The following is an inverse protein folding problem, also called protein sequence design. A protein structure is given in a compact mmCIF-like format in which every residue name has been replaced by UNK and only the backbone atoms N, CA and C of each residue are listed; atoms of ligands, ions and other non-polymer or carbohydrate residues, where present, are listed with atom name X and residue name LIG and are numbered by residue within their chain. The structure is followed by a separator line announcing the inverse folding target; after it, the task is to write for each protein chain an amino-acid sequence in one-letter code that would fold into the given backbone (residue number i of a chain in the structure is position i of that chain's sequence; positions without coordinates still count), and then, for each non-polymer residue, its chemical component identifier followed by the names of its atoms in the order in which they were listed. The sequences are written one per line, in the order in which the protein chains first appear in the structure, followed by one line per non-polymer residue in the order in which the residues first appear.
data_IF_859840602312
#
_entry.id   IF_859840602312
#
_cell.length_a   1.000
_cell.length_b   1.000
_cell.length_c   1.000
_cell.angle_alpha   90.00
_cell.angle_beta   90.00
_cell.angle_gamma   90.00
#
_symmetry.space_group_name_H-M   'P 1'
#
loop_
_entity.id
_entity.type
_entity.pdbx_description
1 polymer ?
#
# COMPACT_ATOMS: atom_id res chain seq x y z
N UNK A 1 21.69 -7.46 -10.25
CA UNK A 1 20.50 -7.69 -9.91
C UNK A 1 19.94 -7.42 -11.30
N UNK A 2 18.64 -8.71 -11.11
CA UNK A 2 17.76 -9.12 -11.91
C UNK A 2 16.73 -8.13 -12.53
N UNK A 3 16.82 -8.01 -13.56
CA UNK A 3 15.47 -7.84 -14.30
C UNK A 3 13.99 -7.87 -13.34
N UNK A 4 12.97 -7.07 -13.23
CA UNK A 4 11.36 -7.19 -12.95
C UNK A 4 10.73 -8.66 -13.91
N UNK A 5 11.38 -8.67 -15.16
CA UNK A 5 10.82 -9.98 -15.64
C UNK A 5 11.34 -11.23 -14.99
N UNK A 6 12.79 -11.24 -14.78
CA UNK A 6 13.11 -12.17 -14.31
C UNK A 6 13.07 -12.70 -12.90
N UNK A 7 12.78 -11.72 -12.30
CA UNK A 7 12.25 -11.64 -10.82
C UNK A 7 10.76 -12.29 -10.91
N UNK A 8 10.27 -12.10 -11.70
CA UNK A 8 8.93 -12.56 -11.47
C UNK A 8 8.24 -14.10 -12.33
N UNK A 9 9.49 -14.31 -13.42
CA UNK A 9 9.74 -15.70 -14.17
C UNK A 9 9.84 -16.91 -13.03
N UNK A 10 10.88 -16.12 -12.27
CA UNK A 10 11.54 -17.14 -10.92
C UNK A 10 11.07 -17.23 -9.87
N UNK A 11 10.12 -16.11 -9.86
CA UNK A 11 9.38 -16.36 -8.17
C UNK A 11 8.38 -17.79 -8.14
N UNK A 12 9.01 -18.19 -7.03
CA UNK A 12 8.30 -19.53 -6.66
C UNK A 12 8.10 -18.93 -5.26
N UNK A 13 7.79 -18.51 -4.42
CA UNK A 13 7.83 -17.88 -2.88
C UNK A 13 9.12 -17.57 -2.33
N UNK A 14 8.90 -17.89 -0.91
CA UNK A 14 9.75 -17.49 -0.03
C UNK A 14 10.98 -18.92 -0.17
N UNK A 15 12.25 -18.38 -0.27
CA UNK A 15 13.31 -19.23 0.50
C UNK A 15 13.64 -19.89 1.73
N UNK A 16 12.99 -20.99 1.55
CA UNK A 16 13.57 -21.47 3.32
C UNK A 16 12.48 -21.03 4.44
N UNK A 17 11.24 -20.49 3.62
CA UNK A 17 10.74 -19.51 4.40
C UNK A 17 11.46 -18.30 5.57
N UNK A 18 12.09 -18.09 4.82
CA UNK A 18 13.13 -16.74 5.39
C UNK A 18 12.97 -15.37 4.47
N UNK A 19 12.67 -14.69 5.39
CA UNK A 19 12.30 -13.30 4.82
C UNK A 19 13.60 -12.59 3.92
N UNK A 20 15.19 -12.55 4.92
CA UNK A 20 15.99 -12.25 4.28
C UNK A 20 16.86 -12.97 3.49
N UNK A 21 16.68 -14.14 3.75
CA UNK A 21 16.97 -15.02 2.58
C UNK A 21 16.44 -14.75 1.43
N UNK A 22 15.39 -14.83 1.18
CA UNK A 22 14.87 -14.62 -0.10
C UNK A 22 15.09 -13.24 -0.78
N UNK A 23 14.66 -11.96 0.12
CA UNK A 23 15.20 -10.65 0.39
C UNK A 23 16.75 -10.76 -1.03
N UNK A 24 18.11 -11.10 -0.10
CA UNK A 24 19.18 -11.65 -0.56
C UNK A 24 19.18 -12.43 -2.12
N UNK A 25 18.43 -13.33 -2.11
CA UNK A 25 18.66 -13.97 -3.44
C UNK A 25 17.85 -13.54 -4.33
N UNK A 26 16.50 -12.60 -4.13
CA UNK A 26 15.55 -12.45 -5.38
C UNK A 26 16.57 -10.74 -6.01
N UNK A 27 16.90 -10.72 -5.19
CA UNK A 27 17.88 -9.24 -5.37
C UNK A 27 19.40 -9.18 -5.68
N UNK A 28 19.64 -10.19 -5.73
CA UNK A 28 21.36 -10.81 -6.03
C UNK A 28 22.56 -9.76 -4.80
N UNK A 29 21.77 -9.37 -3.72
CA UNK A 29 22.51 -8.94 -2.51
C UNK A 29 24.18 -9.69 -2.33
N UNK A 30 24.63 -8.62 -2.26
CA UNK A 30 26.19 -8.98 -2.29
C UNK A 30 25.97 -9.90 -0.41
N UNK A 31 27.29 -10.27 -0.23
CA UNK A 31 27.25 -10.97 1.49
C UNK A 31 27.54 -10.25 1.93
N UNK A 32 28.51 -8.75 1.90
CA UNK A 32 29.00 -7.81 2.59
C UNK A 32 28.09 -7.06 2.23
N UNK A 33 26.63 -6.49 2.01
CA UNK A 33 25.93 -5.42 1.22
C UNK A 33 25.62 -4.68 3.08
N UNK A 34 26.72 -3.23 2.29
CA UNK A 34 26.65 -2.72 3.70
C UNK A 34 25.65 -1.12 3.22
N UNK A 35 24.36 -1.10 2.80
CA UNK A 35 23.59 -0.31 2.54
C UNK A 35 23.05 0.21 3.33
N UNK A 36 22.10 1.22 3.69
CA UNK A 36 21.60 1.83 4.72
C UNK A 36 19.96 1.91 4.32
N UNK A 37 19.36 1.09 4.60
CA UNK A 37 18.01 1.54 4.53
C UNK A 37 17.43 2.43 5.13
N UNK A 38 16.54 3.80 4.55
CA UNK A 38 16.40 4.96 5.27
C UNK A 38 15.05 5.30 4.77
N UNK A 39 14.36 5.50 5.93
CA UNK A 39 13.23 5.97 6.00
C UNK A 39 13.16 6.81 7.27
N UNK A 40 12.22 8.39 7.38
CA UNK A 40 12.76 9.11 8.61
C UNK A 40 13.84 8.68 9.35
N UNK A 41 13.40 8.79 10.94
CA UNK A 41 14.42 8.20 11.72
C UNK A 41 15.32 7.02 11.46
N UNK A 42 14.47 5.72 10.47
CA UNK A 42 15.37 4.66 10.64
C UNK A 42 16.55 4.79 9.42
N UNK A 43 18.16 4.40 9.73
CA UNK A 43 18.69 4.44 8.68
C UNK A 43 19.50 3.12 9.35
N UNK A 44 19.36 2.08 8.92
CA UNK A 44 20.01 0.62 9.02
C UNK A 44 20.18 -0.40 7.87
N UNK A 45 21.70 -1.29 8.19
CA UNK A 45 21.68 -2.12 6.78
C UNK A 45 20.40 -3.47 7.20
N UNK A 46 20.84 -4.41 5.83
CA UNK A 46 19.87 -5.39 5.83
C UNK A 46 20.05 -6.40 7.40
N UNK A 47 21.30 -6.59 7.57
CA UNK A 47 21.73 -7.61 8.35
C UNK A 47 21.10 -6.62 10.08
N UNK A 48 21.19 -5.35 10.50
CA UNK A 48 21.04 -5.05 11.64
C UNK A 48 19.27 -4.65 11.61
N UNK A 49 18.50 -5.17 10.50
CA UNK A 49 17.07 -5.46 10.59
C UNK A 49 16.88 -6.77 10.62
N UNK A 50 17.68 -7.63 10.73
CA UNK A 50 17.51 -9.10 10.54
C UNK A 50 17.47 -9.03 12.21
N UNK A 51 18.75 -8.89 12.74
CA UNK A 51 19.39 -8.86 13.86
C UNK A 51 17.92 -8.59 14.73
N UNK A 52 17.43 -7.41 14.40
CA UNK A 52 16.19 -7.03 15.51
C UNK A 52 14.66 -7.48 15.54
N UNK A 53 15.05 -8.31 14.25
CA UNK A 53 13.51 -9.18 14.03
C UNK A 53 13.82 -10.34 14.74
N UNK A 54 15.16 -10.88 14.88
CA UNK A 54 15.46 -12.10 15.16
C UNK A 54 15.45 -12.43 17.34
N UNK A 55 15.91 -11.43 17.22
CA UNK A 55 15.74 -10.93 19.17
C UNK A 55 14.28 -10.94 19.66
N UNK A 56 13.37 -10.39 18.52
CA UNK A 56 11.85 -10.05 19.05
C UNK A 56 11.83 -8.90 19.43
N UNK A 57 12.84 -8.14 19.22
CA UNK A 57 12.75 -6.55 20.28
C UNK A 57 11.10 -5.71 19.31
N UNK A 58 10.87 -5.98 18.44
CA UNK A 58 9.81 -4.77 17.61
C UNK A 58 8.73 -5.89 17.23
N UNK A 59 8.51 -7.07 17.83
CA UNK A 59 6.78 -7.66 17.66
C UNK A 59 5.85 -6.47 17.99
N UNK A 60 4.97 -6.41 17.16
CA UNK A 60 3.95 -5.76 17.33
C UNK A 60 2.75 -6.30 18.44
N UNK A 61 2.59 -5.37 19.55
CA UNK A 61 1.79 -5.55 20.82
C UNK A 61 0.64 -5.36 20.70
N UNK A 62 -0.53 -6.65 20.67
CA UNK A 62 -1.87 -5.95 20.94
C UNK A 62 -1.92 -6.01 22.19
N UNK A 63 -2.75 -5.09 22.72
CA UNK A 63 -3.51 -4.69 23.95
C UNK A 63 -4.73 -5.14 24.72
N UNK A 64 -5.24 -5.57 25.53
CA UNK A 64 -6.63 -5.55 25.97
C UNK A 64 -6.44 -5.51 27.33
N UNK A 65 -7.49 -4.72 28.04
CA UNK A 65 -7.60 -3.88 29.70
C UNK A 65 -6.08 -3.79 30.25
N UNK A 66 -4.76 -3.13 29.71
CA UNK A 66 -3.41 -2.19 29.40
C UNK A 66 -2.87 -3.80 29.83
N UNK A 67 -2.92 -5.10 29.41
CA UNK A 67 -2.41 -6.59 29.54
C UNK A 67 -2.22 -6.54 27.74
N UNK A 68 -0.66 -6.95 27.33
CA UNK A 68 -0.73 -7.55 26.31
C UNK A 68 -1.45 -8.95 25.72
N UNK A 69 -1.75 -9.30 24.77
CA UNK A 69 -2.28 -10.33 24.16
C UNK A 69 -1.31 -10.74 23.50
N UNK A 70 -1.20 -12.31 23.38
CA UNK A 70 -0.77 -13.27 22.69
C UNK A 70 -1.69 -13.03 21.14
N UNK A 71 -1.07 -12.75 20.00
CA UNK A 71 -2.31 -13.07 18.87
C UNK A 71 -1.68 -14.73 17.91
N UNK A 72 -2.64 -15.65 17.85
CA UNK A 72 -2.35 -16.31 17.11
C UNK A 72 -1.29 -16.61 15.74
N UNK A 73 -0.68 -17.30 15.38
CA UNK A 73 -0.41 -17.25 13.95
C UNK A 73 -0.79 -17.27 13.34
N UNK A 74 -2.64 -18.24 13.52
CA UNK A 74 -3.61 -19.01 12.55
C UNK A 74 -4.27 -17.37 11.74
N UNK A 75 -4.79 -16.36 12.86
CA UNK A 75 -5.27 -15.58 13.22
C UNK A 75 -4.52 -14.56 12.39
N UNK A 76 -3.17 -14.43 12.23
CA UNK A 76 -2.32 -13.68 11.48
C UNK A 76 -2.42 -14.25 9.90
N UNK A 77 -2.78 -15.44 9.87
CA UNK A 77 -2.51 -16.14 8.72
C UNK A 77 -4.10 -15.71 7.85
N UNK A 78 -5.41 -15.65 8.50
CA UNK A 78 -6.43 -15.40 8.10
C UNK A 78 -6.60 -14.14 8.05
N UNK A 79 -5.99 -12.96 8.24
CA UNK A 79 -6.02 -11.64 8.07
C UNK A 79 -4.58 -11.62 6.80
N UNK A 80 -3.92 -12.19 6.49
CA UNK A 80 -3.53 -11.69 5.31
C UNK A 80 -3.52 -12.41 4.23
N UNK A 81 -4.68 -13.36 4.50
CA UNK A 81 -5.42 -14.26 3.14
C UNK A 81 -6.55 -13.45 2.64
N UNK A 82 -6.91 -12.25 3.35
CA UNK A 82 -7.94 -11.01 3.10
C UNK A 82 -7.28 -10.77 1.41
N UNK A 83 -6.00 -10.11 1.45
CA UNK A 83 -5.77 -9.57 0.47
C UNK A 83 -4.93 -10.44 -0.46
N UNK A 84 -4.69 -12.11 -0.37
CA UNK A 84 -4.71 -12.82 -1.34
C UNK A 84 -5.29 -13.23 -2.48
N UNK A 85 -4.78 -12.68 -3.98
CA UNK A 85 -5.29 -13.09 -4.94
C UNK A 85 -6.52 -14.27 -5.59
N UNK A 86 -6.21 -15.38 -4.58
CA UNK A 86 -6.86 -16.58 -4.37
C UNK A 86 -7.73 -16.57 -3.44
N UNK A 87 -8.38 -15.61 -2.70
CA UNK A 87 -9.60 -15.42 -2.00
C UNK A 87 -10.77 -14.19 -2.69
N UNK A 88 -12.03 -14.36 -2.12
CA UNK A 88 -12.96 -13.54 -2.33
C UNK A 88 -12.84 -12.49 -1.04
N UNK A 89 -12.73 -11.51 -1.21
CA UNK A 89 -11.90 -10.50 -0.19
C UNK A 89 -13.70 -9.78 0.87
N UNK A 90 -14.67 -10.02 0.34
CA UNK A 90 -15.61 -9.69 0.80
C UNK A 90 -16.33 -11.20 1.63
N UNK A 91 -15.49 -12.33 1.10
CA UNK A 91 -15.86 -13.77 2.15
C UNK A 91 -14.79 -13.99 2.80
N UNK A 92 -13.73 -13.71 2.62
CA UNK A 92 -12.63 -13.59 3.51
C UNK A 92 -12.54 -12.93 4.83
N UNK A 93 -13.16 -11.40 4.78
CA UNK A 93 -13.40 -10.83 5.90
C UNK A 93 -14.76 -11.38 6.47
N UNK A 94 -15.86 -11.32 5.71
CA UNK A 94 -16.65 -11.95 6.32
C UNK A 94 -16.20 -13.32 7.58
N UNK A 95 -15.80 -14.49 7.21
CA UNK A 95 -14.49 -15.35 7.37
C UNK A 95 -13.49 -15.07 8.46
N UNK A 96 -12.98 -13.93 8.30
CA UNK A 96 -12.23 -13.17 9.46
C UNK A 96 -12.85 -12.57 10.56
N UNK A 97 -13.97 -12.30 10.67
CA UNK A 97 -15.05 -11.78 11.39
C UNK A 97 -15.92 -13.14 12.27
N UNK A 98 -16.70 -13.67 11.57
CA UNK A 98 -17.21 -14.84 12.01
C UNK A 98 -16.63 -16.17 12.99
N UNK A 99 -15.16 -16.07 12.70
CA UNK A 99 -14.64 -16.96 13.16
C UNK A 99 -12.96 -16.30 14.61
N UNK A 100 -13.87 -15.09 14.66
CA UNK A 100 -13.27 -14.54 15.76
C UNK A 100 -13.62 -14.72 17.27
N UNK A 101 -12.62 -15.06 18.30
CA UNK A 101 -13.07 -15.05 19.09
C UNK A 101 -13.69 -13.80 20.16
N UNK A 102 -15.38 -13.65 20.60
CA UNK A 102 -15.66 -12.43 21.16
C UNK A 102 -14.23 -11.75 21.69
N UNK A 103 -14.17 -10.16 22.21
CA UNK A 103 -13.31 -9.16 22.40
C UNK A 103 -11.50 -9.69 21.91
N UNK A 104 -11.75 -10.81 21.17
CA UNK A 104 -10.08 -10.33 20.58
C UNK A 104 -9.95 -9.64 19.68
N UNK A 105 -8.45 -10.08 19.80
CA UNK A 105 -8.01 -8.42 18.42
C UNK A 105 -8.58 -8.88 17.31
N UNK A 106 -8.98 -10.36 17.16
CA UNK A 106 -9.26 -10.63 15.58
C UNK A 106 -10.56 -9.82 15.41
N UNK A 107 -11.22 -10.19 16.47
CA UNK A 107 -12.67 -9.48 16.43
C UNK A 107 -12.74 -7.91 16.34
N UNK A 108 -12.00 -6.91 16.63
CA UNK A 108 -11.72 -5.82 16.89
C UNK A 108 -11.40 -5.38 15.40
N UNK A 109 -10.23 -5.83 14.94
CA UNK A 109 -9.65 -6.16 13.77
C UNK A 109 -10.71 -6.17 12.40
N UNK A 110 -11.46 -7.36 12.73
CA UNK A 110 -12.49 -7.50 11.88
C UNK A 110 -13.62 -6.70 11.23
N UNK A 111 -14.35 -6.32 12.87
CA UNK A 111 -14.97 -5.19 12.62
C UNK A 111 -14.66 -3.83 12.09
N UNK A 112 -13.67 -3.72 12.70
CA UNK A 112 -12.98 -2.34 11.93
C UNK A 112 -12.71 -2.40 10.01
N UNK A 113 -12.18 -3.16 10.04
CA UNK A 113 -12.23 -3.66 8.58
C UNK A 113 -13.04 -3.22 7.52
N UNK A 114 -14.37 -4.37 8.19
CA UNK A 114 -15.98 -4.72 7.99
C UNK A 114 -16.40 -3.08 7.80
N UNK A 115 -16.43 -2.19 8.51
CA UNK A 115 -16.80 -0.82 8.56
C UNK A 115 -16.57 0.30 7.79
N UNK A 116 -15.17 -0.18 7.38
CA UNK A 116 -14.31 0.46 6.29
C UNK A 116 -14.63 -0.03 5.15
N UNK A 117 -15.10 -0.96 4.38
CA UNK A 117 -15.33 -1.37 3.20
C UNK A 117 -16.43 -1.02 2.46
N UNK A 118 -16.38 -0.32 1.48
CA UNK A 118 -16.91 0.33 0.23
C UNK A 118 -16.41 -0.45 -1.17
N UNK A 119 -16.87 -1.12 -1.73
CA UNK A 119 -16.96 -1.78 -2.76
C UNK A 119 -18.03 -2.60 -3.80
N UNK A 120 -18.36 -1.87 -4.72
CA UNK A 120 -19.47 -2.14 -6.09
C UNK A 120 -18.56 -3.53 -6.75
N UNK A 121 -17.31 -3.24 -6.74
CA UNK A 121 -16.57 -4.22 -7.84
C UNK A 121 -16.95 -5.87 -7.52
N UNK A 122 -16.87 -6.38 -8.28
CA UNK A 122 -16.67 -7.78 -8.69
C UNK A 122 -15.31 -8.35 -8.90
N UNK A 123 -14.67 -8.78 -7.88
CA UNK A 123 -13.13 -9.34 -8.13
C UNK A 123 -13.08 -10.50 -8.68
N UNK A 124 -12.48 -10.92 -9.58
CA UNK A 124 -12.32 -12.16 -10.15
C UNK A 124 -10.95 -13.18 -9.26
N UNK A 125 -10.95 -14.27 -8.86
CA UNK A 125 -9.91 -14.86 -7.94
C UNK A 125 -8.97 -15.80 -9.35
N UNK A 126 -7.77 -14.91 -8.89
CA UNK A 126 -6.77 -15.77 -9.49
C UNK A 126 -5.39 -16.37 -8.98
N UNK A 127 -5.28 -17.97 -9.24
CA UNK A 127 -4.33 -18.42 -8.84
C UNK A 127 -2.96 -18.41 -9.57
N UNK A 128 -3.24 -17.23 -10.81
CA UNK A 128 -1.31 -17.05 -11.76
C UNK A 128 -1.24 -15.92 -10.92
N UNK A 129 -1.92 -14.79 -10.62
CA UNK A 129 -1.35 -13.77 -10.32
C UNK A 129 -0.13 -13.75 -9.18
N UNK A 130 1.03 -13.16 -9.38
CA UNK A 130 2.44 -13.34 -9.08
C UNK A 130 2.76 -11.59 -8.28
N UNK A 131 2.65 -11.83 -7.06
CA UNK A 131 3.08 -10.55 -6.22
C UNK A 131 3.93 -11.00 -5.20
N UNK A 132 5.75 -11.07 -5.79
CA UNK A 132 6.73 -11.40 -4.74
C UNK A 132 6.69 -10.19 -3.23
N UNK A 133 5.94 -8.86 -3.34
CA UNK A 133 5.85 -8.08 -2.65
C UNK A 133 4.69 -8.58 -1.27
N UNK A 134 3.47 -9.31 -1.83
CA UNK A 134 2.50 -9.83 -1.36
C UNK A 134 3.01 -10.68 -0.65
N UNK A 135 4.02 -11.68 -1.08
CA UNK A 135 4.31 -12.79 -0.47
C UNK A 135 5.11 -12.87 0.70
N UNK A 136 6.33 -11.51 0.72
CA UNK A 136 7.03 -11.40 1.67
C UNK A 136 6.59 -10.21 2.61
N UNK A 137 5.30 -9.15 2.42
CA UNK A 137 4.77 -8.54 3.36
C UNK A 137 3.89 -9.17 4.08
N UNK A 138 3.53 -10.82 3.78
CA UNK A 138 2.18 -11.69 4.84
C UNK A 138 2.88 -12.31 5.36
N UNK A 139 4.58 -12.62 5.29
CA UNK A 139 5.35 -13.29 5.91
C UNK A 139 5.98 -12.02 6.81
N UNK A 140 6.28 -10.86 6.58
CA UNK A 140 6.59 -9.80 7.81
C UNK A 140 5.47 -9.88 8.96
N UNK A 141 4.41 -10.11 8.31
CA UNK A 141 3.24 -9.88 9.18
C UNK A 141 3.37 -11.08 10.29
N UNK A 142 3.90 -12.31 10.06
CA UNK A 142 4.35 -13.19 10.98
C UNK A 142 5.49 -13.02 11.91
N UNK A 143 6.37 -12.68 11.41
CA UNK A 143 7.72 -12.41 12.32
C UNK A 143 7.63 -10.87 12.81
N UNK A 144 6.31 -9.98 12.35
CA UNK A 144 6.24 -8.75 13.30
C UNK A 144 4.90 -9.17 14.50
N UNK A 145 4.30 -10.40 14.35
CA UNK A 145 3.27 -10.91 15.09
C UNK A 145 1.74 -10.02 14.92
N UNK A 146 1.66 -9.24 13.52
CA UNK A 146 0.78 -8.36 13.25
C UNK A 146 -0.86 -8.70 12.46
N UNK A 147 -1.59 -8.07 13.37
CA UNK A 147 -3.17 -9.01 12.65
C UNK A 147 -3.99 -8.05 12.10
N UNK A 148 -3.30 -6.74 11.88
CA UNK A 148 -3.79 -5.49 10.96
C UNK A 148 -4.33 -4.18 12.11
N UNK A 149 -4.73 -3.64 11.46
CA UNK A 149 -5.20 -2.30 12.19
C UNK A 149 -5.96 -2.21 13.18
N UNK A 150 -5.75 -0.95 14.22
CA UNK A 150 -7.21 -1.21 14.75
C UNK A 150 -7.94 0.01 15.13
N UNK A 151 -9.14 0.16 15.46
CA UNK A 151 -9.68 1.74 15.42
C UNK A 151 -9.02 2.59 16.99
N UNK A 152 -7.57 2.19 17.05
CA UNK A 152 -6.90 2.88 18.31
C UNK A 152 -6.30 4.42 18.03
N UNK A 153 -6.61 5.21 18.79
CA UNK A 153 -6.40 6.37 19.07
C UNK A 153 -4.31 6.55 18.39
N UNK A 154 -3.33 5.88 19.32
CA UNK A 154 -2.43 5.75 19.17
C UNK A 154 -2.04 5.69 17.68
N UNK A 155 -2.75 4.97 16.78
CA UNK A 155 -2.21 4.81 15.53
C UNK A 155 -2.78 5.82 14.72
N UNK A 156 -3.74 6.81 15.15
CA UNK A 156 -3.93 8.17 14.87
C UNK A 156 -3.22 8.85 14.83
N UNK A 157 -2.02 8.87 16.31
CA UNK A 157 -1.13 10.02 16.40
C UNK A 157 -0.05 10.32 15.41
N UNK A 158 0.22 11.35 14.97
CA UNK A 158 1.36 11.71 14.01
C UNK A 158 3.03 11.33 14.20
N UNK A 159 3.22 11.11 15.73
CA UNK A 159 4.16 10.88 16.37
C UNK A 159 4.57 9.24 16.35
N UNK A 160 3.36 8.55 16.39
CA UNK A 160 3.46 7.11 16.39
C UNK A 160 3.55 6.55 14.72
N UNK A 161 2.94 7.58 13.94
CA UNK A 161 3.13 7.19 12.21
C UNK A 161 4.51 7.19 12.07
N UNK A 162 5.04 7.65 12.37
CA UNK A 162 6.70 8.01 12.21
C UNK A 162 7.91 7.07 12.95
N UNK A 163 6.94 6.20 13.89
CA UNK A 163 7.69 5.02 14.70
C UNK A 163 7.45 3.65 14.09
N UNK A 164 7.95 3.20 12.85
CA UNK A 164 7.62 2.64 12.10
C UNK A 164 8.22 1.18 12.20
N UNK A 165 7.82 0.04 11.84
CA UNK A 165 8.29 -1.27 12.23
C UNK A 165 9.69 -0.93 10.80
N UNK A 166 11.68 -1.41 11.25
CA UNK A 166 12.46 -1.02 10.72
C UNK A 166 12.33 -1.82 9.16
N UNK A 167 11.47 -3.46 8.96
CA UNK A 167 10.83 -3.76 8.09
C UNK A 167 10.87 -3.43 6.79
N UNK A 168 9.96 -1.80 7.46
CA UNK A 168 9.23 -0.89 6.54
C UNK A 168 10.64 -0.17 5.15
N UNK A 169 11.22 0.72 5.70
CA UNK A 169 12.44 1.32 4.64
C UNK A 169 12.88 -0.22 3.38
N UNK A 170 13.61 -1.55 4.12
CA UNK A 170 13.67 -2.40 3.47
C UNK A 170 12.93 -2.79 1.82
N UNK A 171 11.44 -2.40 2.40
CA UNK A 171 10.44 -2.93 1.75
C UNK A 171 9.82 -1.23 0.43
N UNK A 172 10.14 -0.43 1.08
CA UNK A 172 10.10 0.91 -0.09
C UNK A 172 11.11 0.81 -0.49
N UNK A 173 12.40 0.49 -0.83
CA UNK A 173 13.51 0.05 -1.57
C UNK A 173 13.26 -0.62 -2.64
N UNK A 174 13.44 -2.09 -2.25
CA UNK A 174 12.49 -3.19 -3.44
C UNK A 174 11.47 -2.84 -3.88
N UNK A 175 10.36 -1.77 -3.31
CA UNK A 175 8.99 -2.07 -3.95
C UNK A 175 7.89 -1.37 -3.81
N UNK A 176 8.27 -0.10 -3.02
CA UNK A 176 7.16 1.13 -2.55
C UNK A 176 6.48 0.50 -1.67
N UNK A 177 5.99 1.53 -1.67
CA UNK A 177 5.26 2.20 0.06
C UNK A 177 4.07 1.36 0.25
N UNK A 178 3.51 0.85 -0.39
CA UNK A 178 2.18 0.18 -0.26
C UNK A 178 1.91 -1.23 -1.52
N UNK A 179 1.67 -2.13 -0.37
CA UNK A 179 1.58 -3.94 -1.74
C UNK A 179 0.54 -3.82 -2.25
N UNK A 180 0.35 -3.14 -3.79
CA UNK A 180 -0.75 -3.51 -4.72
C UNK A 180 -1.51 -4.72 -4.85
N UNK A 181 -2.63 -4.76 -4.49
CA UNK A 181 -3.53 -5.94 -3.99
C UNK A 181 -4.08 -6.67 -5.60
N UNK A 182 -4.42 -7.78 -5.75
CA UNK A 182 -5.04 -8.45 -6.74
C UNK A 182 -6.75 -7.59 -6.62
N UNK A 183 -6.96 -7.17 -5.76
CA UNK A 183 -8.70 -6.53 -5.46
C UNK A 183 -8.11 -5.30 -6.20
N UNK A 184 -7.13 -4.41 -5.59
CA UNK A 184 -6.99 -3.38 -6.01
C UNK A 184 -6.45 -2.87 -7.03
N UNK A 185 -5.28 -3.68 -7.89
CA UNK A 185 -5.62 -3.75 -9.41
C UNK A 185 -6.66 -3.76 -10.30
N UNK A 186 -7.66 -4.59 -10.31
CA UNK A 186 -8.81 -5.25 -10.46
C UNK A 186 -9.20 -4.10 -10.69
N UNK A 187 -10.26 -3.56 -9.75
CA UNK A 187 -10.72 -2.33 -9.46
C UNK A 187 -10.04 -0.97 -10.41
N UNK A 188 -8.59 -1.03 -10.39
CA UNK A 188 -8.14 0.21 -11.46
C UNK A 188 -8.53 -0.01 -12.84
N UNK A 189 -8.03 -1.49 -13.19
CA UNK A 189 -8.88 -1.85 -14.41
C UNK A 189 -9.86 -2.06 -14.99
N UNK A 190 -10.82 -1.93 -13.84
CA UNK A 190 -12.44 -1.75 -14.28
C UNK A 190 -12.52 -0.43 -14.40
N UNK A 191 -12.00 0.72 -14.27
CA UNK A 191 -12.11 2.14 -14.13
C UNK A 191 -11.50 2.77 -14.82
N UNK A 192 -10.70 2.13 -15.65
CA UNK A 192 -9.80 3.00 -16.56
C UNK A 192 -10.17 2.74 -18.14
N UNK A 193 -10.66 3.58 -19.08
CA UNK A 193 -10.56 3.19 -20.55
C UNK A 193 -9.62 3.75 -21.52
N UNK A 194 -8.93 5.08 -21.46
CA UNK A 194 -7.92 5.38 -21.44
C UNK A 194 -6.28 5.20 -20.94
N UNK A 195 -6.03 4.77 -19.94
CA UNK A 195 -5.04 4.25 -19.09
C UNK A 195 -5.19 4.92 -17.79
N UNK A 196 -3.93 5.14 -17.39
CA UNK A 196 -3.57 5.02 -15.85
C UNK A 196 -2.56 6.42 -15.77
N UNK A 197 -2.66 7.58 -15.07
CA UNK A 197 -1.32 8.53 -14.82
C UNK A 197 -0.79 7.87 -13.16
N UNK A 198 0.60 7.11 -13.16
CA UNK A 198 0.64 6.35 -11.74
C UNK A 198 1.29 8.17 -11.74
N UNK A 199 1.04 8.57 -10.62
CA UNK A 199 1.75 10.25 -10.18
C UNK A 199 2.30 9.94 -8.73
N UNK A 200 3.56 10.20 -8.65
CA UNK A 200 4.68 9.96 -7.87
C UNK A 200 4.99 8.68 -7.57
N UNK A 201 5.08 8.22 -9.28
CA UNK A 201 5.41 6.36 -9.01
C UNK A 201 6.49 6.11 -8.31
N UNK A 202 7.41 6.85 -7.59
CA UNK A 202 8.13 6.02 -6.92
C UNK A 202 9.35 5.31 -8.17
N UNK A 203 9.54 4.02 -7.54
CA UNK A 203 10.07 3.05 -7.94
C UNK A 203 9.34 2.31 -9.44
N UNK A 204 7.92 2.78 -9.59
CA UNK A 204 7.39 2.03 -10.48
C UNK A 204 6.85 0.55 -10.55
N UNK A 205 6.57 0.17 -9.25
CA UNK A 205 6.00 -1.51 -8.99
C UNK A 205 4.62 -1.53 -9.02
N UNK A 206 3.47 -0.17 -8.93
CA UNK A 206 2.48 -0.09 -8.95
C UNK A 206 2.29 -0.26 -10.86
N UNK A 207 3.12 0.51 -11.16
CA UNK A 207 2.80 0.59 -12.87
C UNK A 207 2.99 -0.96 -13.34
N UNK A 208 4.53 -1.20 -13.12
CA UNK A 208 4.94 -2.56 -13.74
C UNK A 208 3.92 -3.57 -13.83
N UNK A 209 2.93 -3.52 -12.13
CA UNK A 209 1.92 -4.90 -11.84
C UNK A 209 0.78 -4.52 -13.03
N UNK A 210 0.27 -3.36 -13.15
CA UNK A 210 -0.73 -2.74 -13.70
C UNK A 210 -0.20 -3.12 -15.46
N UNK A 211 0.90 -2.97 -15.73
CA UNK A 211 1.13 -3.25 -17.56
C UNK A 211 1.18 -4.67 -17.30
N UNK A 212 1.06 -5.87 -16.18
CA UNK A 212 1.77 -7.02 -16.53
C UNK A 212 -0.28 -7.59 -16.50
N UNK A 213 -0.90 -6.70 -16.47
CA UNK A 213 -2.61 -6.61 -16.73
C UNK A 213 -3.04 -6.28 -18.06
N UNK A 214 -2.12 -6.03 -18.87
CA UNK A 214 -2.37 -4.95 -20.31
C UNK A 214 -3.23 -3.74 -19.98
N UNK A 215 -2.97 -3.16 -19.26
CA UNK A 215 -3.17 -1.61 -18.91
C UNK A 215 -2.18 -0.14 -19.30
N UNK A 216 -2.58 0.43 -19.73
CA UNK A 216 -1.72 1.69 -20.45
C UNK A 216 -1.86 2.33 -19.29
N UNK A 217 -0.19 2.27 -18.81
CA UNK A 217 0.47 3.87 -17.69
C UNK A 217 1.02 4.06 -18.20
N UNK A 218 1.24 5.44 -17.60
CA UNK A 218 2.10 6.62 -17.40
C UNK A 218 2.82 6.88 -16.20
N UNK A 219 3.70 6.67 -16.07
CA UNK A 219 4.65 7.00 -14.68
C UNK A 219 5.37 8.36 -14.82
N UNK A 220 4.82 8.34 -13.35
CA UNK A 220 5.75 10.21 -13.72
C UNK A 220 5.76 10.21 -11.92
N UNK A 221 7.26 10.75 -12.19
CA UNK A 221 7.74 10.98 -10.69
C UNK A 221 8.73 12.20 -10.77
N UNK A 222 9.53 12.62 -9.75
CA UNK A 222 10.54 14.08 -10.11
C UNK A 222 11.46 13.53 -9.67
N UNK A 223 12.17 11.66 -9.24
CA UNK A 223 13.15 10.96 -9.21
C UNK A 223 14.12 11.65 -8.00
N UNK A 224 13.49 12.53 -7.63
CA UNK A 224 14.18 12.64 -5.87
C UNK A 224 14.82 11.95 -4.90
N UNK A 225 14.25 10.87 -5.24
CA UNK A 225 14.45 9.56 -4.12
C UNK A 225 15.09 8.67 -4.76
N UNK A 226 16.08 8.33 -4.27
CA UNK A 226 16.87 6.97 -4.52
C UNK A 226 16.50 5.53 -3.86
N UNK A 227 16.06 4.40 -5.03
CA UNK A 227 15.43 3.39 -4.46
C UNK A 227 16.88 1.98 -4.67
N UNK A 228 16.40 1.23 -4.20
CA UNK A 228 17.34 -0.11 -4.59
C UNK A 228 16.74 -1.12 -6.11
N UNK A 229 15.47 -0.75 -6.66
CA UNK A 229 15.03 -1.58 -7.33
C UNK A 229 13.95 -0.58 -7.95
N UNK A 230 14.27 -0.75 -9.27
CA UNK A 230 13.72 0.52 -10.25
C UNK A 230 13.00 -0.94 -11.44
N UNK A 231 11.54 -0.28 -11.21
CA UNK A 231 10.76 -2.11 -11.79
C UNK A 231 10.45 -1.26 -13.13
N UNK A 232 10.71 -0.13 -13.63
CA UNK A 232 10.49 0.54 -14.86
C UNK A 232 11.20 1.02 -15.22
N UNK A 233 11.96 1.18 -15.98
CA UNK A 233 13.00 2.45 -17.01
C UNK A 233 12.52 3.21 -17.75
N UNK A 234 11.69 3.77 -17.65
CA UNK A 234 10.62 4.56 -18.71
C UNK A 234 9.78 5.90 -17.80
N UNK A 235 10.24 6.02 -16.77
CA UNK A 235 9.56 6.59 -15.71
C UNK A 235 9.59 8.78 -16.64
N UNK A 236 8.38 9.00 -16.47
CA UNK A 236 8.85 10.22 -16.60
C UNK A 236 9.02 11.19 -15.71
N UNK A 237 10.14 11.24 -16.13
CA UNK A 237 10.78 12.57 -15.01
C UNK A 237 10.83 14.35 -15.47
N UNK A 238 9.67 14.42 -14.51
CA UNK A 238 8.84 15.87 -14.31
C UNK A 238 7.92 15.72 -12.65
N UNK A 239 8.08 16.90 -12.50
CA UNK A 239 7.06 17.62 -11.48
C UNK A 239 5.65 17.55 -12.15
N UNK A 240 4.88 16.87 -11.28
CA UNK A 240 3.46 16.11 -11.59
C UNK A 240 2.62 17.81 -12.44
N UNK A 241 3.15 18.73 -11.36
CA UNK A 241 2.02 19.62 -12.13
C UNK A 241 2.02 19.81 -13.36
N UNK A 242 3.46 20.31 -14.07
CA UNK A 242 3.95 20.80 -15.02
C UNK A 242 3.70 18.88 -15.98
N UNK A 243 3.54 18.17 -15.88
CA UNK A 243 3.24 16.61 -16.46
C UNK A 243 1.56 17.55 -16.82
N UNK A 244 0.97 17.37 -15.81
CA UNK A 244 -0.40 17.80 -16.48
C UNK A 244 -0.83 18.47 -16.99
N UNK A 245 -0.25 19.94 -16.62
CA UNK A 245 -0.69 21.00 -17.66
C UNK A 245 -0.54 20.26 -19.31
N UNK A 246 0.73 19.60 -19.60
CA UNK A 246 1.29 19.36 -20.96
C UNK A 246 0.49 18.28 -21.61
N UNK A 247 -0.09 17.32 -20.25
CA UNK A 247 -1.24 16.39 -20.67
C UNK A 247 -2.60 16.46 -20.27
N UNK A 248 -3.05 17.44 -20.80
CA UNK A 248 -4.14 18.68 -21.35
C UNK A 248 -4.92 18.31 -19.92
N UNK A 249 -4.11 18.32 -18.84
CA UNK A 249 -5.33 17.83 -17.42
C UNK A 249 -4.89 16.62 -16.97
N UNK A 250 -4.28 15.50 -17.98
CA UNK A 250 -5.00 14.23 -17.86
C UNK A 250 -6.33 13.87 -18.15
N UNK A 251 -7.20 14.44 -18.85
CA UNK A 251 -8.28 14.64 -19.34
C UNK A 251 -8.87 12.99 -20.09
N UNK A 252 -9.58 12.13 -19.55
CA UNK A 252 -10.08 10.44 -19.92
C UNK A 252 -8.84 9.71 -19.69
N UNK A 253 -8.21 10.09 -18.68
CA UNK A 253 -6.93 9.10 -17.75
C UNK A 253 -7.40 8.90 -16.45
N UNK A 254 -7.43 8.08 -16.15
CA UNK A 254 -7.53 7.91 -14.02
C UNK A 254 -6.15 8.30 -13.75
N UNK A 255 -6.44 9.11 -12.70
CA UNK A 255 -5.17 9.52 -11.88
C UNK A 255 -4.83 8.81 -10.36
N UNK A 256 -3.83 7.64 -10.40
CA UNK A 256 -3.68 7.44 -9.52
C UNK A 256 -2.46 8.00 -8.27
N UNK A 257 -2.48 7.65 -7.36
CA UNK A 257 -1.88 8.63 -6.14
C UNK A 257 -1.22 7.63 -5.17
N UNK A 258 0.24 7.03 -4.97
CA UNK A 258 0.52 6.18 -4.61
C UNK A 258 1.08 6.39 -3.44
N UNK A 259 0.75 6.55 -1.92
CA UNK A 259 1.39 7.08 -0.81
C UNK A 259 2.22 8.70 -0.75
N UNK A 260 1.46 9.66 -1.46
CA UNK A 260 2.37 10.68 -1.38
C UNK A 260 2.05 11.18 -0.10
N UNK A 261 3.37 11.13 0.36
CA UNK A 261 3.76 11.54 1.72
C UNK A 261 3.53 13.21 1.89
N UNK A 262 2.97 13.41 3.21
CA UNK A 262 2.57 15.23 3.16
C UNK A 262 4.10 16.03 3.37
N UNK A 263 4.28 16.73 1.86
CA UNK A 263 5.36 17.31 1.52
C UNK A 263 4.59 19.07 0.70
N UNK A 264 4.42 19.71 2.09
CA UNK A 264 4.07 20.91 1.18
C UNK A 264 2.73 20.98 0.58
N UNK A 265 2.66 21.20 -0.55
CA UNK A 265 1.19 21.58 -1.31
C UNK A 265 1.08 20.71 -2.50
N UNK A 266 1.53 19.58 -2.92
CA UNK A 266 1.81 18.94 -4.25
C UNK A 266 0.58 18.45 -4.14
N UNK A 267 -0.01 16.89 -3.37
CA UNK A 267 -1.20 16.59 -3.58
C UNK A 267 -2.36 17.76 -3.23
N UNK A 268 -2.81 18.95 -2.67
CA UNK A 268 -3.30 19.63 -3.57
C UNK A 268 -3.19 20.39 -4.88
N UNK A 269 -2.40 20.67 -5.28
CA UNK A 269 -1.97 21.22 -6.61
C UNK A 269 -1.96 20.33 -7.43
N UNK A 270 -1.75 18.85 -7.92
CA UNK A 270 -1.95 17.93 -8.33
C UNK A 270 -3.56 18.01 -8.73
N UNK A 271 -4.26 17.94 -7.98
CA UNK A 271 -5.97 17.81 -7.47
C UNK A 271 -6.27 19.02 -8.23
N UNK A 272 -6.17 20.26 -8.02
CA UNK A 272 -6.60 20.96 -9.02
C UNK A 272 -6.00 21.47 -10.01
N UNK A 273 -4.70 20.67 -10.49
CA UNK A 273 -4.51 20.77 -11.96
C UNK A 273 -5.67 19.64 -13.02
N UNK A 274 -5.82 18.14 -12.25
CA UNK A 274 -5.78 17.33 -12.77
C UNK A 274 -8.03 17.79 -13.22
N UNK A 275 -7.82 17.13 -15.11
CA UNK A 275 -8.96 17.45 -15.46
C UNK A 275 -9.76 16.28 -15.97
N UNK A 276 -9.12 15.22 -15.09
CA UNK A 276 -10.15 13.82 -15.94
C UNK A 276 -11.33 13.44 -14.11
N UNK A 277 -11.73 12.51 -14.19
CA UNK A 277 -13.14 12.59 -13.34
C UNK A 277 -12.70 11.09 -12.87
N UNK A 278 -11.66 10.55 -13.08
CA UNK A 278 -11.88 9.42 -11.59
C UNK A 278 -10.34 9.29 -10.93
N UNK A 279 -10.25 9.90 -9.89
CA UNK A 279 -9.06 9.80 -8.82
C UNK A 279 -9.11 8.84 -8.25
N UNK A 280 -7.46 7.70 -8.21
CA UNK A 280 -7.44 6.48 -6.95
C UNK A 280 -6.22 7.35 -5.90
N UNK A 281 -7.04 7.41 -4.85
CA UNK A 281 -5.67 7.45 -4.09
C UNK A 281 -5.38 5.82 -2.96
N UNK A 282 -4.25 5.75 -2.81
CA UNK A 282 -3.77 4.58 -1.88
C UNK A 282 -2.87 5.36 -0.85
N UNK A 283 -3.06 4.94 0.37
CA UNK A 283 -2.51 5.60 1.47
C UNK A 283 -3.00 4.87 2.66
N UNK A 284 -2.58 6.09 3.83
CA UNK A 284 -3.14 6.41 5.17
C UNK A 284 -5.05 6.03 5.42
N UNK A 285 -5.29 6.02 5.70
CA UNK A 285 -6.73 5.35 6.19
C UNK A 285 -7.27 6.11 7.52
N UNK A 286 -6.41 6.26 8.37
CA UNK A 286 -6.45 7.12 9.85
C UNK A 286 -5.92 8.99 9.71
N UNK A 287 -6.31 9.16 10.77
CA UNK A 287 -6.23 10.77 11.08
C UNK A 287 -4.72 10.71 11.50
N UNK A 288 -3.24 10.19 10.95
CA UNK A 288 -2.33 9.95 11.49
C UNK A 288 -1.63 11.19 10.50
N UNK A 289 -2.27 11.60 9.30
CA UNK A 289 -1.86 12.88 8.53
C UNK A 289 -0.25 12.42 7.83
N UNK A 290 0.09 11.36 7.65
CA UNK A 290 1.12 11.00 7.06
C UNK A 290 0.65 11.02 5.59
N UNK A 291 0.19 10.65 4.84
CA UNK A 291 -0.43 10.56 3.49
C UNK A 291 -1.68 11.26 3.07
N UNK A 292 -0.76 12.28 1.62
CA UNK A 292 -2.22 13.28 1.17
C UNK A 292 -2.07 14.41 1.37
N UNK A 293 -2.86 14.51 2.71
CA UNK A 293 -2.63 16.00 3.60
C UNK A 293 -2.19 16.34 4.90
N UNK A 294 -1.35 17.91 5.25
CA UNK A 294 -1.15 17.66 6.64
C UNK A 294 -1.76 18.02 7.76
N UNK A 295 -3.00 18.20 7.41
CA UNK A 295 -4.08 19.26 7.97
C UNK A 295 -5.30 18.25 8.16
N UNK A 296 -5.75 17.30 7.18
CA UNK A 296 -6.54 16.49 7.24
C UNK A 296 -6.42 15.28 6.77
N UNK A 297 -7.38 14.28 6.77
CA UNK A 297 -7.59 13.16 5.73
C UNK A 297 -8.08 13.31 4.69
N UNK A 298 -7.66 12.43 3.43
CA UNK A 298 -8.42 12.36 2.42
C UNK A 298 -9.73 12.41 2.04
N UNK A 299 -9.96 11.47 2.85
CA UNK A 299 -11.39 11.69 3.09
C UNK A 299 -12.15 13.01 3.48
N UNK A 300 -11.82 13.55 4.62
CA UNK A 300 -12.24 14.79 4.78
C UNK A 300 -12.26 15.98 3.97
N UNK A 301 -10.88 16.18 3.12
CA UNK A 301 -10.73 16.83 2.28
C UNK A 301 -11.74 16.61 1.33
N UNK A 302 -11.73 15.42 0.46
CA UNK A 302 -13.19 14.96 -0.49
C UNK A 302 -14.31 15.74 0.13
N UNK A 303 -14.78 15.37 1.00
CA UNK A 303 -16.06 16.00 1.59
C UNK A 303 -16.37 17.50 1.71
N UNK A 304 -14.96 17.99 1.80
CA UNK A 304 -15.10 19.29 2.75
C UNK A 304 -14.23 20.63 1.38
N UNK A 305 -14.11 20.06 0.86
CA UNK A 305 -13.62 20.65 -0.66
C UNK A 305 -13.34 20.51 -1.92
N UNK A 306 -13.67 19.05 -2.10
CA UNK A 306 -13.90 18.90 -3.67
C UNK A 306 -15.42 18.18 -3.39
N UNK A 307 -16.63 18.88 -2.99
CA UNK A 307 -18.18 18.51 -3.56
C UNK A 307 -18.58 18.36 -4.62
N UNK A 308 -18.10 18.21 -5.82
CA UNK A 308 -18.32 17.66 -7.06
C UNK A 308 -17.50 16.12 -7.36
N UNK A 309 -17.38 15.59 -6.47
CA UNK A 309 -17.05 14.46 -6.00
C UNK A 309 -17.24 13.57 -5.16
N UNK A 310 -17.39 11.85 -5.27
CA UNK A 310 -18.03 11.27 -5.08
C UNK A 310 -17.21 9.89 -4.53
N UNK A 311 -17.30 9.49 -3.56
CA UNK A 311 -16.72 8.38 -3.23
C UNK A 311 -17.81 7.14 -3.36
N UNK A 312 -16.77 6.44 -4.84
CA UNK A 312 -17.45 5.70 -5.55
C UNK A 312 -16.57 3.97 -4.48
N UNK A 313 -15.39 3.62 -3.86
CA UNK A 313 -15.17 2.65 -3.44
C UNK A 313 -13.82 3.21 -2.27
N UNK A 314 -13.91 2.42 -1.29
CA UNK A 314 -12.72 2.04 -0.04
C UNK A 314 -12.55 0.67 0.32
N UNK A 315 -11.40 0.48 -0.27
CA UNK A 315 -10.54 -1.45 0.43
C UNK A 315 -9.57 -0.99 1.10
N UNK A 316 -9.77 -1.73 2.48
CA UNK A 316 -8.47 -1.59 2.98
C UNK A 316 -7.21 -2.22 2.05
N UNK A 317 -6.15 -1.97 2.19
CA UNK A 317 -4.86 -2.44 1.71
C UNK A 317 -4.06 -3.46 2.88
N UNK A 318 -3.37 -4.09 2.49
CA UNK A 318 -2.00 -4.39 3.04
C UNK A 318 -1.40 -3.66 4.23
N UNK A 319 -1.43 -3.65 5.31
CA UNK A 319 -0.75 -2.40 6.18
C UNK A 319 0.58 -3.20 6.98
N UNK A 320 1.44 -2.85 7.08
CA UNK A 320 2.66 -2.82 8.18
C UNK A 320 2.53 -2.52 9.41
N UNK A 321 2.96 -3.46 10.58
CA UNK A 321 2.71 -3.02 11.64
C UNK A 321 3.02 -1.36 12.26
N UNK A 322 2.24 -1.32 12.62
CA UNK A 322 1.52 0.08 13.17
C UNK A 322 0.58 0.99 12.14
N UNK A 323 0.83 0.97 11.29
CA UNK A 323 -0.01 1.23 9.83
C UNK A 323 -1.12 0.84 9.30
N UNK A 324 -2.17 1.87 8.98
CA UNK A 324 -3.49 1.16 8.42
C UNK A 324 -3.54 2.02 7.04
N UNK A 325 -3.72 1.39 6.04
CA UNK A 325 -3.80 2.20 4.98
C UNK A 325 -5.29 1.24 4.01
N UNK A 326 -5.47 2.16 3.21
CA UNK A 326 -6.67 2.14 2.34
C UNK A 326 -6.03 2.40 0.79
N UNK A 327 -6.87 1.92 -0.14
CA UNK A 327 -7.31 2.18 -1.46
C UNK A 327 -9.08 3.43 -1.60
N UNK A 328 -8.83 4.58 -2.08
CA UNK A 328 -9.90 5.02 -2.28
C UNK A 328 -10.04 5.34 -3.26
N UNK A 329 -11.70 5.27 -4.18
CA UNK A 329 -11.65 5.85 -5.22
C UNK A 329 -13.00 7.34 -4.97
N UNK A 330 -12.49 8.21 -5.91
CA UNK A 330 -13.52 9.25 -5.93
C UNK A 330 -13.85 9.23 -7.65
N UNK A 331 -15.47 9.55 -7.65
CA UNK A 331 -15.38 9.88 -9.52
C UNK A 331 -15.80 10.97 -9.53
N UNK A 332 -16.24 12.12 -10.45
CA UNK A 332 -16.58 13.30 -10.72
C UNK A 332 -18.13 13.24 -11.08
N UNK A 333 -18.62 13.88 -10.15
CA UNK A 333 -19.93 13.69 -10.55
C UNK A 333 -20.67 14.40 -11.75
N UNK A 334 -20.87 13.93 -13.04
CA UNK A 334 -21.12 14.25 -14.42
C UNK A 334 -22.77 14.86 -14.61
N UNK A 335 -23.01 15.20 -13.32
CA UNK A 335 -24.41 16.36 -13.35
C UNK A 335 -24.71 16.74 -11.93
N UNK A 336 -24.45 17.33 -11.57
CA UNK A 336 -24.70 18.81 -10.59
C UNK A 336 -23.81 20.15 -11.50
N UNK A 337 -24.31 20.41 -12.41
CA UNK A 337 -23.80 22.02 -12.89
C UNK A 337 -25.57 22.51 -12.07
N UNK A 338 -24.76 23.50 -10.91
CA UNK A 338 -25.64 24.33 -10.52
C UNK A 338 -25.70 25.40 -11.37
#
# INVERSE_FOLDING_TARGET
MPSPDEIFANWHGLVCNDLFATIRKTFELPSDDSYVYRAESFAMTLAQIEEQVETGTLKYKYQSHGKQIEVPPADITAYTSIFASTTDTSKALTSFYSNAKKESPRATVAEYLRSRRLSPFKIPKSKAHINPYYDLWAHSCQLTTFLGPLPDPSYSHPLNAKRTHPILPMFYHHFGCVVPTWEALNIIAQLTDSGVIDMASGNGYWTYLLRRMNLEVTAVDNMDSEYRMMWISDTVNADGIEYLKKSSGGKGKLLLMVYVVTAGSFTRRVLEAYRGDTIVVVGTQNANRYTGFSDCTVEEHFEKKMTSWEMACRVAMPSFAGKDEAMFVWKRNQGKAM
#
